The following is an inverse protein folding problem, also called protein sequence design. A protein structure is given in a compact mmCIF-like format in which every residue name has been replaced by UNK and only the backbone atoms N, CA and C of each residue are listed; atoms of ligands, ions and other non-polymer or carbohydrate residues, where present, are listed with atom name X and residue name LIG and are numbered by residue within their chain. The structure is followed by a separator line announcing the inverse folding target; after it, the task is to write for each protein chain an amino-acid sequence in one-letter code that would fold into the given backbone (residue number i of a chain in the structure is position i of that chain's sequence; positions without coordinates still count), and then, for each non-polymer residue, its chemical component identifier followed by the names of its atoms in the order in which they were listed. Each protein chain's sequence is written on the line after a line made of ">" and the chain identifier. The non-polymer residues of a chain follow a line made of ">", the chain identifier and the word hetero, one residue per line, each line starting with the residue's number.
data_IF_327823128452
#
_entry.id   IF_327823128452
#
_cell.length_a   1.000
_cell.length_b   1.000
_cell.length_c   1.000
_cell.angle_alpha   90.00
_cell.angle_beta   90.00
_cell.angle_gamma   90.00
#
_symmetry.space_group_name_H-M   'P 1'
#
loop_
_entity.id
_entity.type
_entity.pdbx_description
1 polymer ?
#
# COMPACT_ATOMS: atom_id res chain seq x y z
N UNK A 1 17.27 -49.17 16.72
CA UNK A 1 18.06 -48.27 16.22
C UNK A 1 20.09 -47.71 16.94
N UNK A 2 20.78 -47.98 15.83
CA UNK A 2 21.87 -47.95 16.30
C UNK A 2 22.05 -46.46 17.17
N UNK A 3 22.92 -46.72 18.58
CA UNK A 3 23.33 -45.56 19.11
C UNK A 3 23.94 -44.38 18.53
N UNK A 4 24.54 -45.06 17.78
CA UNK A 4 25.55 -44.19 16.61
C UNK A 4 24.69 -43.11 16.06
N UNK A 5 24.02 -43.60 15.10
CA UNK A 5 22.41 -42.73 14.60
C UNK A 5 22.17 -41.74 15.42
N UNK A 6 21.61 -42.43 16.32
CA UNK A 6 21.00 -41.08 18.05
C UNK A 6 22.06 -39.88 18.12
N UNK A 7 23.14 -40.71 18.49
CA UNK A 7 24.15 -39.58 18.85
C UNK A 7 24.93 -38.48 17.91
N UNK A 8 24.62 -38.86 15.99
CA UNK A 8 24.39 -37.83 15.08
C UNK A 8 23.70 -37.23 14.79
N UNK A 9 22.44 -37.79 15.22
CA UNK A 9 20.86 -36.97 14.99
C UNK A 9 21.40 -35.76 16.05
N UNK A 10 21.81 -35.98 17.35
CA UNK A 10 21.71 -34.87 18.55
C UNK A 10 22.89 -33.68 18.25
N UNK A 11 24.05 -34.25 17.47
CA UNK A 11 25.28 -33.76 17.54
C UNK A 11 24.39 -32.41 16.14
N UNK A 12 24.05 -33.32 14.92
CA UNK A 12 23.08 -32.25 13.84
C UNK A 12 22.52 -31.04 14.60
N UNK A 13 21.27 -31.82 15.46
CA UNK A 13 20.34 -31.02 16.27
C UNK A 13 21.37 -29.59 16.99
N UNK A 14 22.15 -29.96 18.02
CA UNK A 14 22.73 -29.16 18.55
C UNK A 14 23.67 -27.71 17.68
N UNK A 15 24.56 -28.29 16.51
CA UNK A 15 25.17 -27.90 15.73
C UNK A 15 23.95 -26.71 14.65
N UNK A 16 22.68 -26.99 14.09
CA UNK A 16 21.84 -26.31 13.38
C UNK A 16 20.94 -25.59 14.70
N UNK A 17 20.81 -25.71 15.59
CA UNK A 17 20.58 -24.43 16.95
C UNK A 17 21.58 -23.97 17.15
N UNK A 18 22.39 -23.96 17.61
CA UNK A 18 23.85 -23.16 17.72
C UNK A 18 24.16 -21.92 16.84
N UNK A 19 24.07 -22.92 15.33
CA UNK A 19 24.15 -21.81 14.15
C UNK A 19 22.80 -20.85 14.19
N UNK A 20 21.66 -21.21 14.30
CA UNK A 20 20.68 -20.51 14.15
C UNK A 20 20.35 -19.04 15.44
N UNK A 21 20.81 -20.14 16.75
CA UNK A 21 21.16 -19.01 18.01
C UNK A 21 21.91 -17.83 17.55
N UNK A 22 23.11 -18.73 17.08
CA UNK A 22 24.60 -17.36 17.10
C UNK A 22 24.15 -16.55 15.71
N UNK A 23 23.58 -16.80 14.46
CA UNK A 23 23.15 -15.90 13.53
C UNK A 23 22.04 -15.10 14.16
N UNK A 24 20.82 -15.15 14.68
CA UNK A 24 20.07 -14.32 15.27
C UNK A 24 20.76 -13.25 16.55
N UNK A 25 22.03 -13.83 17.21
CA UNK A 25 22.58 -12.96 17.92
C UNK A 25 23.35 -12.04 17.46
N UNK A 26 23.97 -12.59 16.09
CA UNK A 26 25.00 -11.61 15.46
C UNK A 26 23.90 -10.83 14.69
N UNK A 27 22.96 -10.88 14.20
CA UNK A 27 21.66 -9.70 13.32
C UNK A 27 21.33 -9.27 14.29
N UNK A 28 20.57 -9.62 15.71
CA UNK A 28 20.18 -8.14 16.52
C UNK A 28 21.30 -7.53 17.28
N UNK A 29 22.69 -7.56 17.45
CA UNK A 29 23.79 -7.10 17.71
C UNK A 29 24.35 -5.81 16.54
N UNK A 30 23.61 -5.87 15.12
CA UNK A 30 23.90 -5.23 14.13
C UNK A 30 22.90 -4.35 14.34
N UNK A 31 22.55 -2.96 14.56
CA UNK A 31 21.73 -2.32 14.85
C UNK A 31 21.82 -1.33 13.01
N UNK A 32 22.49 -1.41 12.46
CA UNK A 32 22.65 -0.66 11.29
C UNK A 32 21.58 -2.03 10.25
N UNK A 33 21.90 -3.11 10.43
CA UNK A 33 21.26 -3.91 9.53
C UNK A 33 19.85 -4.56 9.55
N UNK A 34 19.27 -3.94 10.80
CA UNK A 34 18.23 -3.67 11.09
C UNK A 34 17.34 -2.65 10.50
N UNK A 35 18.10 -1.51 10.90
CA UNK A 35 17.75 -0.32 10.39
C UNK A 35 17.88 -0.27 8.62
N UNK A 36 18.50 -0.80 8.24
CA UNK A 36 18.67 -1.09 6.88
C UNK A 36 17.27 -1.62 6.06
N UNK A 37 17.24 -2.82 6.90
CA UNK A 37 16.19 -3.47 6.59
C UNK A 37 14.84 -2.85 6.57
N UNK A 38 14.57 -2.44 7.47
CA UNK A 38 13.47 -1.29 8.22
C UNK A 38 13.35 -0.33 6.76
N UNK A 39 14.00 0.64 6.93
CA UNK A 39 14.11 1.56 5.42
C UNK A 39 14.30 1.15 4.45
N UNK A 40 14.13 0.42 3.97
CA UNK A 40 14.67 -0.78 2.49
C UNK A 40 12.85 -0.78 2.46
N UNK A 41 12.68 -1.74 3.37
CA UNK A 41 10.80 -2.16 3.73
C UNK A 41 10.04 -1.34 3.63
N UNK A 42 10.12 -0.30 4.55
CA UNK A 42 9.60 1.05 4.25
C UNK A 42 9.29 1.80 2.55
N UNK A 43 10.44 2.31 2.09
CA UNK A 43 10.76 2.49 1.04
C UNK A 43 9.91 1.73 -0.18
N UNK A 44 9.61 0.38 -0.10
CA UNK A 44 9.37 -0.14 -0.89
C UNK A 44 7.76 -0.51 -0.67
N UNK A 45 7.16 0.27 0.31
CA UNK A 45 5.50 0.20 0.86
C UNK A 45 5.05 1.63 0.36
N UNK A 46 5.96 2.66 -0.32
CA UNK A 46 5.44 3.98 -0.50
C UNK A 46 6.02 4.59 -1.62
N UNK A 47 4.68 5.28 -1.94
CA UNK A 47 4.83 6.55 -3.22
C UNK A 47 4.80 7.34 -3.02
N UNK A 48 6.00 8.64 -3.62
CA UNK A 48 5.97 10.27 -3.32
C UNK A 48 5.10 10.25 -4.20
N UNK A 49 4.37 11.56 -3.67
CA UNK A 49 3.56 12.48 -4.17
C UNK A 49 4.14 12.89 -5.69
N UNK A 50 5.09 13.23 -5.98
CA UNK A 50 6.12 13.71 -7.12
C UNK A 50 6.67 12.45 -8.19
N UNK A 51 6.76 11.15 -7.43
CA UNK A 51 6.41 9.82 -8.31
C UNK A 51 5.15 9.73 -8.85
N UNK A 52 3.99 9.77 -8.32
CA UNK A 52 2.63 9.93 -8.62
C UNK A 52 2.45 10.86 -9.77
N UNK A 53 2.62 11.95 -9.40
CA UNK A 53 2.88 13.22 -10.34
C UNK A 53 3.33 13.06 -11.72
N UNK A 54 4.62 12.18 -11.81
CA UNK A 54 4.75 11.74 -12.57
C UNK A 54 4.52 10.83 -14.10
N UNK A 55 4.44 10.08 -12.86
CA UNK A 55 3.28 8.95 -14.01
C UNK A 55 2.16 9.29 -14.51
N UNK A 56 1.32 10.12 -14.25
CA UNK A 56 0.26 10.97 -14.47
C UNK A 56 0.63 11.76 -15.98
N UNK A 57 1.65 12.83 -15.41
CA UNK A 57 2.26 13.59 -16.35
C UNK A 57 2.52 12.38 -18.19
N UNK A 58 3.54 11.91 -17.62
CA UNK A 58 4.43 10.53 -18.77
C UNK A 58 3.36 9.53 -19.01
N UNK A 59 1.72 9.72 -18.71
CA UNK A 59 0.58 9.07 -19.22
C UNK A 59 1.20 7.59 -18.97
N UNK A 60 1.83 7.40 -18.40
CA UNK A 60 1.82 5.68 -17.19
C UNK A 60 1.33 4.66 -17.02
N UNK A 61 1.63 3.17 -17.94
CA UNK A 61 0.35 2.94 -17.91
C UNK A 61 0.75 1.35 -17.00
N UNK A 62 2.44 1.49 -16.04
CA UNK A 62 2.70 0.35 -15.17
C UNK A 62 1.84 0.45 -13.82
N UNK A 63 0.84 1.23 -13.54
CA UNK A 63 0.15 1.83 -12.36
C UNK A 63 -1.50 1.25 -12.21
N UNK A 64 -2.12 1.22 -10.94
CA UNK A 64 -3.50 1.46 -10.90
C UNK A 64 -3.42 2.37 -9.57
N UNK A 65 -3.73 3.65 -9.83
CA UNK A 65 -4.11 4.35 -8.58
C UNK A 65 -5.85 3.71 -7.84
N UNK A 66 -5.70 3.76 -6.81
CA UNK A 66 -6.73 3.37 -5.85
C UNK A 66 -7.19 4.27 -4.54
N UNK A 67 -8.27 5.17 -4.66
CA UNK A 67 -8.72 5.85 -4.43
C UNK A 67 -9.57 4.73 -2.99
N UNK A 68 -9.28 5.30 -2.07
CA UNK A 68 -10.03 4.14 -0.60
C UNK A 68 -11.14 5.00 0.45
N UNK A 69 -11.43 5.90 -0.04
CA UNK A 69 -12.87 7.21 0.55
C UNK A 69 -14.01 6.33 0.21
N UNK A 70 -14.29 6.78 1.00
CA UNK A 70 -16.08 6.59 0.52
C UNK A 70 -16.74 7.08 -0.96
N UNK A 71 -17.27 5.97 -1.71
CA UNK A 71 -18.14 6.36 -3.04
C UNK A 71 -18.50 7.46 -3.49
N UNK A 72 -18.89 8.51 -1.97
CA UNK A 72 -19.80 9.79 -2.53
C UNK A 72 -18.50 10.88 -2.33
N UNK A 73 -17.65 10.74 -1.49
CA UNK A 73 -16.54 11.77 -2.01
C UNK A 73 -15.77 11.35 -3.30
N UNK A 74 -15.57 10.11 -3.29
CA UNK A 74 -15.15 9.56 -4.86
C UNK A 74 -15.61 10.45 -6.01
N UNK A 75 -16.88 10.34 -5.93
CA UNK A 75 -17.86 10.77 -6.99
C UNK A 75 -17.96 12.68 -7.26
N UNK A 76 -17.83 12.84 -5.74
CA UNK A 76 -17.74 14.39 -5.82
C UNK A 76 -15.86 14.96 -6.58
N UNK A 77 -15.14 14.31 -6.28
CA UNK A 77 -13.92 14.66 -6.95
C UNK A 77 -13.02 13.44 -6.71
N UNK A 78 -12.16 13.25 -7.47
CA UNK A 78 -10.95 12.38 -7.45
C UNK A 78 -10.06 12.75 -8.68
N UNK A 79 -8.71 11.78 -7.58
CA UNK A 79 -7.74 11.99 -9.63
C UNK A 79 -8.02 11.45 -10.35
N UNK A 80 -7.69 12.44 -11.33
CA UNK A 80 -7.88 11.53 -13.04
C UNK A 80 -7.75 10.27 -12.78
N UNK A 81 -6.64 9.59 -12.52
CA UNK A 81 -6.56 8.03 -12.76
C UNK A 81 -6.36 7.11 -11.45
N UNK A 82 -7.71 7.54 -10.75
CA UNK A 82 -7.98 7.04 -9.71
C UNK A 82 -9.14 5.87 -9.93
N UNK A 83 -9.25 5.12 -9.42
CA UNK A 83 -10.57 3.84 -9.08
C UNK A 83 -10.62 4.03 -7.67
N UNK A 84 -12.10 3.75 -7.77
CA UNK A 84 -12.68 4.10 -6.23
C UNK A 84 -12.54 2.43 -5.55
N UNK A 85 -12.13 2.01 -4.56
CA UNK A 85 -12.57 1.05 -3.61
C UNK A 85 -12.78 1.56 -1.80
N UNK A 86 -13.86 1.68 -1.63
CA UNK A 86 -14.28 2.22 -0.38
C UNK A 86 -14.28 1.15 0.84
N UNK A 87 -12.64 1.06 1.24
CA UNK A 87 -11.94 0.21 2.11
C UNK A 87 -12.94 0.66 3.54
N UNK A 88 -12.90 1.28 4.01
CA UNK A 88 -13.61 1.89 5.00
C UNK A 88 -14.97 0.83 5.21
N UNK A 89 -15.60 0.57 4.14
CA UNK A 89 -17.41 -0.27 3.98
C UNK A 89 -16.82 -1.47 3.98
N UNK A 90 -15.53 -2.13 3.52
CA UNK A 90 -15.76 -3.21 3.79
C UNK A 90 -15.08 -4.34 4.37
N UNK A 91 -15.32 -5.55 4.68
CA UNK A 91 -14.66 -6.73 5.13
C UNK A 91 -13.53 -6.92 4.69
N UNK A 92 -12.37 -7.58 5.36
CA UNK A 92 -10.85 -7.89 4.58
C UNK A 92 -11.41 -9.29 3.22
N UNK A 93 -12.60 -9.75 3.19
CA UNK A 93 -13.08 -10.98 2.20
C UNK A 93 -13.36 -10.02 1.16
N UNK A 94 -14.00 -9.09 1.23
CA UNK A 94 -14.25 -8.02 -0.04
C UNK A 94 -13.25 -7.43 -0.43
N UNK A 95 -12.79 -6.97 0.58
CA UNK A 95 -11.59 -6.03 0.23
C UNK A 95 -10.81 -7.22 -0.88
N UNK A 96 -10.33 -8.05 -0.24
CA UNK A 96 -9.50 -8.78 -1.16
C UNK A 96 -9.92 -9.30 -2.31
N UNK A 97 -11.25 -9.78 -2.55
CA UNK A 97 -11.83 -10.06 -3.67
C UNK A 97 -11.88 -8.86 -5.04
N UNK A 98 -12.02 -7.72 -4.10
CA UNK A 98 -11.84 -6.26 -5.15
C UNK A 98 -10.18 -6.02 -5.81
N UNK A 99 -9.66 -5.92 -4.93
CA UNK A 99 -8.59 -5.76 -5.28
C UNK A 99 -7.49 -7.17 -6.10
N UNK A 100 -8.08 -8.24 -6.20
CA UNK A 100 -7.53 -9.59 -6.77
C UNK A 100 -8.14 -9.40 -8.10
N UNK A 101 -9.28 -8.47 -8.65
CA UNK A 101 -9.50 -7.98 -9.70
C UNK A 101 -8.90 -7.30 -10.75
N UNK A 102 -7.95 -6.42 -9.73
CA UNK A 102 -6.96 -5.29 -10.21
C UNK A 102 -5.44 -6.27 -11.34
N UNK A 103 -5.38 -5.53 -12.59
CA UNK A 103 -4.25 -6.09 -13.22
C UNK A 103 -2.69 -6.58 -12.29
N UNK A 104 -2.34 -7.73 -12.21
CA UNK A 104 -1.18 -8.38 -11.33
C UNK A 104 -0.15 -8.11 -12.01
N UNK A 105 0.26 -7.36 -13.17
CA UNK A 105 1.35 -7.32 -13.65
C UNK A 105 1.78 -5.53 -13.62
N UNK A 106 0.24 -4.73 -12.52
CA UNK A 106 0.57 -3.28 -12.46
C UNK A 106 1.08 -3.22 -10.86
N UNK A 107 1.76 -1.89 -10.26
CA UNK A 107 2.10 -1.25 -9.11
C UNK A 107 0.35 -0.85 -8.74
N UNK A 108 0.61 -0.80 -7.78
CA UNK A 108 -0.86 -0.83 -7.31
C UNK A 108 -0.65 0.07 -5.90
N UNK A 109 -0.95 1.59 -6.35
CA UNK A 109 -0.72 2.55 -5.37
C UNK A 109 -2.54 3.01 -4.99
N UNK A 110 -2.21 2.98 -3.52
CA UNK A 110 -3.21 3.34 -2.68
C UNK A 110 -3.18 4.80 -1.83
N UNK A 111 -4.35 5.36 -2.19
CA UNK A 111 -4.77 6.57 -1.32
C UNK A 111 -5.51 6.85 -0.34
N UNK A 112 -5.86 7.69 0.72
CA UNK A 112 -6.77 7.73 1.38
C UNK A 112 -7.20 8.95 1.65
N UNK A 113 -7.74 9.93 3.13
CA UNK A 113 -8.36 11.23 3.37
C UNK A 113 -7.30 11.90 3.52
N UNK A 114 -5.81 11.55 3.91
CA UNK A 114 -4.67 12.44 4.32
C UNK A 114 -3.95 11.58 5.03
N UNK A 115 -2.67 12.70 4.98
CA UNK A 115 -1.35 11.57 5.16
C UNK A 115 -1.06 10.98 6.98
N UNK A 116 -2.29 11.61 7.71
CA UNK A 116 -2.46 11.34 8.77
C UNK A 116 -3.45 9.77 8.91
N UNK A 117 -4.33 9.74 7.37
CA UNK A 117 -4.81 8.19 7.65
C UNK A 117 -4.46 7.25 7.54
N UNK A 118 -4.80 6.54 8.43
CA UNK A 118 -4.37 4.88 8.55
C UNK A 118 -4.47 3.81 7.90
N UNK A 119 -6.18 4.02 7.00
CA UNK A 119 -6.43 3.25 6.08
C UNK A 119 -5.91 2.56 5.19
N UNK A 120 -5.01 3.54 4.40
CA UNK A 120 -3.58 2.44 3.43
C UNK A 120 -2.97 1.43 3.98
N UNK A 121 -2.31 1.78 5.26
CA UNK A 121 -1.96 1.06 5.79
C UNK A 121 -2.29 -0.56 6.76
N UNK A 122 -3.35 -0.40 6.93
CA UNK A 122 -4.33 -1.29 7.20
C UNK A 122 -4.80 -2.40 5.98
N UNK A 123 -5.47 -1.42 4.96
CA UNK A 123 -5.81 -2.49 3.94
C UNK A 123 -4.16 -3.03 2.96
N UNK A 124 -3.31 -2.46 3.17
CA UNK A 124 -1.86 -2.98 2.81
C UNK A 124 -1.45 -4.32 3.64
N UNK A 125 -1.56 -4.09 4.67
CA UNK A 125 -1.44 -5.13 5.83
C UNK A 125 -2.20 -6.31 5.67
N UNK A 126 -3.68 -6.39 5.75
CA UNK A 126 -4.64 -6.85 5.43
C UNK A 126 -4.72 -7.69 3.75
N UNK A 127 -4.38 -6.93 2.43
CA UNK A 127 -4.00 -7.75 1.41
C UNK A 127 -2.59 -8.69 1.27
N UNK A 128 -1.38 -8.10 2.22
CA UNK A 128 -0.33 -8.87 2.48
C UNK A 128 -0.35 -10.27 2.99
N UNK A 129 -1.49 -10.66 3.75
CA UNK A 129 -2.00 -11.30 4.19
C UNK A 129 -2.15 -12.80 2.96
N UNK A 130 -2.58 -12.10 1.56
CA UNK A 130 -2.87 -13.23 0.86
C UNK A 130 -2.09 -12.88 -0.41
N UNK A 131 -0.82 -12.24 -0.37
CA UNK A 131 -0.22 -11.96 -1.40
C UNK A 131 -0.39 -11.24 -2.69
N UNK A 132 -1.56 -9.82 -1.83
CA UNK A 132 -1.44 -8.99 -2.69
C UNK A 132 -0.92 -7.39 -1.99
N UNK A 133 -0.02 -7.09 -2.89
CA UNK A 133 0.93 -6.08 -2.85
C UNK A 133 0.70 -4.70 -2.93
N UNK A 134 0.84 -3.65 -2.49
CA UNK A 134 -0.08 -2.29 -2.69
C UNK A 134 1.18 -1.35 -2.01
N UNK A 135 1.58 -0.62 -2.48
CA UNK A 135 1.98 0.86 -2.15
C UNK A 135 1.15 1.72 -1.47
N UNK A 136 1.30 2.58 -0.43
CA UNK A 136 0.94 3.59 0.04
C UNK A 136 1.48 4.94 -0.28
N UNK A 137 0.07 5.46 -1.04
CA UNK A 137 1.27 7.36 -1.27
C UNK A 137 1.06 8.00 0.09
N UNK A 138 2.44 8.46 0.20
CA UNK A 138 3.03 9.31 1.52
C UNK A 138 1.98 10.33 2.04
N UNK A 139 0.63 10.72 1.16
CA UNK A 139 0.43 12.33 0.98
C UNK A 139 -1.40 11.42 1.18
N UNK A 140 -2.59 12.18 1.36
CA UNK A 140 -3.71 11.67 0.80
C UNK A 140 -4.88 12.95 0.04
N UNK A 141 -5.66 12.63 -0.08
CA UNK A 141 -6.44 13.24 -0.56
C UNK A 141 -6.34 15.08 -0.25
N UNK A 142 -6.60 15.42 1.00
CA UNK A 142 -6.12 16.56 1.62
C UNK A 142 -5.30 17.45 1.00
N UNK A 143 -4.10 16.73 0.93
CA UNK A 143 -2.51 17.32 0.50
C UNK A 143 -2.82 17.47 -1.17
N UNK A 144 -3.73 16.39 -0.99
CA UNK A 144 -2.80 16.33 -3.19
C UNK A 144 -3.98 17.65 -3.49
N UNK A 145 -5.03 17.71 -3.12
CA UNK A 145 -6.13 18.53 -3.22
C UNK A 145 -6.01 19.98 -2.87
N UNK A 146 -5.80 19.92 -1.28
CA UNK A 146 -5.87 21.61 -1.10
C UNK A 146 -4.43 22.02 -0.82
N UNK A 147 -3.26 21.61 -0.76
CA UNK A 147 -2.12 21.85 -0.52
C UNK A 147 -0.94 21.21 -1.88
N UNK A 148 -1.42 21.96 -3.03
CA UNK A 148 -0.86 21.63 -4.06
C UNK A 148 0.75 22.13 -4.55
N UNK A 149 1.31 23.50 -3.30
CA UNK A 149 2.40 23.90 -3.60
C UNK A 149 3.20 22.65 -2.64
N UNK A 150 2.84 22.04 -1.96
CA UNK A 150 3.33 21.51 -1.37
C UNK A 150 4.09 19.95 -2.06
N UNK A 151 3.26 19.62 -2.89
CA UNK A 151 3.75 18.55 -4.01
C UNK A 151 4.23 18.87 -5.34
N UNK A 152 3.79 19.53 -5.63
CA UNK A 152 3.87 20.45 -6.79
C UNK A 152 5.05 21.87 -6.78
N UNK A 153 5.63 22.22 -6.09
CA UNK A 153 6.45 23.50 -6.04
C UNK A 153 7.43 24.68 -7.13
N UNK A 154 6.55 25.58 -7.41
CA UNK A 154 6.97 25.63 -8.62
C UNK A 154 6.04 26.56 -10.05
N UNK A 155 4.81 25.25 -9.82
CA UNK A 155 3.47 25.13 -10.78
C UNK A 155 2.62 26.40 -10.49
N UNK A 156 3.55 27.66 -9.86
CA UNK A 156 2.47 29.19 -9.96
C UNK A 156 0.96 28.91 -8.99
N UNK A 157 0.08 28.97 -9.48
CA UNK A 157 -1.24 29.29 -8.88
C UNK A 157 -2.24 28.41 -9.76
N UNK A 158 -1.23 26.89 -10.23
CA UNK A 158 -2.34 26.14 -10.39
C UNK A 158 -2.64 25.23 -9.38
N UNK A 159 -3.94 24.92 -9.39
CA UNK A 159 -4.48 24.28 -7.84
C UNK A 159 -5.33 22.88 -7.82
N UNK A 160 -3.81 22.61 -9.19
CA UNK A 160 -4.22 20.73 -9.36
C UNK A 160 -5.46 20.77 -10.43
N UNK A 161 -6.20 21.30 -10.99
CA UNK A 161 -7.47 20.93 -11.57
C UNK A 161 -7.51 20.05 -13.11
N UNK A 162 -6.34 20.19 -13.98
CA UNK A 162 -5.75 19.23 -14.28
C UNK A 162 -5.82 17.77 -14.12
N UNK A 163 -5.61 17.66 -13.06
CA UNK A 163 -5.43 16.22 -12.26
C UNK A 163 -6.42 15.90 -11.46
N UNK A 164 -7.67 16.53 -11.42
CA UNK A 164 -8.69 16.53 -10.80
C UNK A 164 -10.03 15.83 -11.52
N UNK A 165 -11.07 15.46 -11.42
CA UNK A 165 -12.31 15.52 -12.24
C UNK A 165 -13.07 15.21 -10.93
N UNK A 166 -14.16 15.79 -11.86
CA UNK A 166 -15.72 16.18 -10.77
C UNK A 166 -16.55 15.46 -11.38
N UNK A 167 -17.74 14.83 -10.71
CA UNK A 167 -18.48 13.63 -10.83
C UNK A 167 -18.46 12.59 -10.67
N UNK A 168 -19.70 11.35 -11.20
CA UNK A 168 -19.83 10.28 -10.84
C UNK A 168 -18.60 9.34 -11.58
N UNK A 169 -18.28 8.76 -10.87
CA UNK A 169 -17.44 6.97 -11.22
C UNK A 169 -17.77 7.02 -12.91
N UNK A 170 -17.01 6.52 -13.31
CA UNK A 170 -17.40 5.77 -14.59
C UNK A 170 -17.74 4.28 -14.25
N UNK A 171 -18.67 3.65 -14.26
CA UNK A 171 -19.13 2.45 -13.91
C UNK A 171 -18.28 1.32 -14.65
N UNK A 172 -17.51 1.84 -15.36
CA UNK A 172 -17.02 0.91 -16.23
C UNK A 172 -15.79 0.31 -15.55
N UNK A 173 -15.63 1.30 -14.29
CA UNK A 173 -14.16 1.28 -13.69
C UNK A 173 -13.98 0.84 -11.95
N UNK A 174 -15.31 0.89 -11.65
CA UNK A 174 -15.50 0.71 -10.23
C UNK A 174 -16.73 -0.58 -9.80
N UNK A 175 -16.70 -1.64 -9.34
CA UNK A 175 -17.63 -1.46 -9.07
C UNK A 175 -18.32 -0.88 -7.34
N UNK A 176 -19.74 -0.43 -7.72
CA UNK A 176 -20.29 0.27 -6.45
C UNK A 176 -20.39 -0.22 -5.74
N UNK A 177 -19.55 -0.28 -4.56
CA UNK A 177 -20.45 -1.07 -3.34
C UNK A 177 -21.01 0.09 -1.87
N UNK A 178 -22.26 0.36 -2.02
CA UNK A 178 -22.19 1.31 -0.62
C UNK A 178 -21.56 1.03 0.13
N UNK A 179 -21.33 2.38 1.04
CA UNK A 179 -20.98 2.57 2.46
C UNK A 179 -21.52 1.46 3.33
N UNK A 180 -21.24 0.60 4.17
CA UNK A 180 -21.43 -0.11 4.99
C UNK A 180 -20.68 -0.11 6.28
N UNK A 181 -20.98 -0.55 7.33
CA UNK A 181 -20.10 -0.11 9.05
C UNK A 181 -18.86 -1.27 8.38
N UNK A 182 -17.65 -1.03 8.11
CA UNK A 182 -17.20 -2.61 7.70
C UNK A 182 -15.82 -2.80 8.86
N UNK A 183 -15.26 -3.62 8.87
CA UNK A 183 -14.07 -3.76 9.72
C UNK A 183 -13.02 -2.79 9.64
N UNK A 184 -12.92 -1.97 8.25
CA UNK A 184 -11.53 -0.96 8.57
C UNK A 184 -12.58 0.51 8.82
N UNK A 185 -13.81 0.33 9.18
CA UNK A 185 -14.66 1.87 9.96
C UNK A 185 -15.06 3.00 8.18
N UNK A 186 -15.82 3.36 8.35
CA UNK A 186 -16.05 4.50 7.65
C UNK A 186 -15.60 6.19 7.91
#
# INVERSE_FOLDING_TARGET
>A
MSIKKVLLGLLTLAVTVGLSVGTTLYVLSRPELLTRHFYAGEMAAVVSPATLKKYIDEKATNYVLVDLRSQGEYEKEHFKTAVNIPAGSMSEAQLVAMFAKLPKDKEIIVHCYSAYCTLGRQVGQALSRHGIYVKELTVGWSELRYHWDLWNPGAGVDDGQDYIVTGKADPSNAPIIPCTVGEFGC
#
